data_IF_428366382732
#
_entry.id   IF_428366382732
#
_cell.length_a   1.000
_cell.length_b   1.000
_cell.length_c   1.000
_cell.angle_alpha   90.00
_cell.angle_beta   90.00
_cell.angle_gamma   90.00
#
_symmetry.space_group_name_H-M   'P 1'
#
loop_
_entity.id
_entity.type
_entity.pdbx_description
1 polymer ?
#
# COMPACT_ATOMS: atom_id res chain seq x y z
N UNK A 1 -8.02 -0.51 3.03
CA UNK A 1 -7.42 -1.88 2.17
C UNK A 1 -6.91 -2.83 2.85
N UNK A 2 -7.21 -3.96 2.66
CA UNK A 2 -6.81 -5.33 2.91
C UNK A 2 -6.04 -6.23 1.62
N UNK A 3 -4.74 -6.47 2.55
CA UNK A 3 -3.91 -7.25 1.45
C UNK A 3 -3.63 -8.48 2.14
N UNK A 4 -4.02 -9.61 1.20
CA UNK A 4 -3.68 -11.26 2.00
C UNK A 4 -2.60 -11.45 0.98
N UNK A 5 -1.29 -11.64 2.25
CA UNK A 5 -0.04 -12.42 0.95
C UNK A 5 -0.68 -14.07 0.42
N UNK A 6 0.19 -14.23 -0.74
CA UNK A 6 0.08 -15.22 -1.20
C UNK A 6 0.99 -15.95 -1.98
N UNK A 7 1.22 -17.09 -2.72
CA UNK A 7 2.48 -17.23 -3.57
C UNK A 7 2.25 -16.64 -5.02
N UNK A 8 3.17 -16.05 -5.85
CA UNK A 8 2.93 -15.41 -6.93
C UNK A 8 2.74 -16.15 -8.24
N UNK A 9 1.90 -15.61 -8.72
CA UNK A 9 1.04 -17.01 -9.56
C UNK A 9 2.01 -16.57 -10.99
N UNK A 10 2.86 -15.80 -11.02
CA UNK A 10 3.58 -15.12 -11.99
C UNK A 10 5.69 -15.84 -11.67
N UNK A 11 5.67 -15.51 -10.60
CA UNK A 11 7.07 -15.89 -10.41
C UNK A 11 7.38 -17.34 -8.83
N UNK A 12 7.34 -18.65 -9.59
CA UNK A 12 7.41 -19.14 -8.45
C UNK A 12 8.43 -19.43 -7.38
N UNK A 13 8.06 -19.28 -6.32
CA UNK A 13 8.85 -19.52 -4.99
C UNK A 13 8.99 -18.01 -4.35
N UNK A 14 8.41 -16.98 -5.24
CA UNK A 14 8.18 -15.34 -4.73
C UNK A 14 6.72 -15.49 -3.83
N UNK A 15 6.65 -14.67 -2.71
CA UNK A 15 5.60 -13.86 -2.11
C UNK A 15 4.93 -13.01 -3.02
N UNK A 16 3.95 -12.94 -2.92
CA UNK A 16 2.88 -11.73 -3.96
C UNK A 16 1.76 -11.31 -2.92
N UNK A 17 0.70 -10.47 -3.26
CA UNK A 17 -0.67 -10.24 -2.22
C UNK A 17 -1.87 -10.06 -3.25
N UNK A 18 -2.91 -10.31 -2.75
CA UNK A 18 -4.25 -9.68 -3.52
C UNK A 18 -4.77 -8.78 -2.33
N UNK A 19 -5.36 -7.41 -2.78
CA UNK A 19 -5.43 -6.76 -2.66
C UNK A 19 -6.85 -5.91 -2.62
N UNK A 20 -7.82 -5.74 -1.53
CA UNK A 20 -9.53 -5.27 -1.53
C UNK A 20 -9.07 -4.39 -0.67
N UNK A 21 -10.12 -3.03 -1.25
CA UNK A 21 -10.27 -2.18 -0.64
C UNK A 21 -11.63 -1.43 -1.14
N UNK A 22 -12.80 -0.93 0.06
CA UNK A 22 -13.68 -0.51 -0.33
C UNK A 22 -13.46 1.72 -0.08
N UNK A 23 -14.11 2.09 -0.85
CA UNK A 23 -13.58 3.53 -1.16
C UNK A 23 -14.49 4.45 -0.55
N UNK A 24 -15.18 4.94 -0.26
CA UNK A 24 -16.65 5.89 -0.12
C UNK A 24 -16.57 7.16 -1.05
N UNK A 25 -17.92 7.69 -1.03
CA UNK A 25 -17.75 9.00 -2.44
C UNK A 25 -16.79 9.83 -1.70
N UNK A 26 -16.55 10.35 -2.68
CA UNK A 26 -15.34 11.37 -2.20
C UNK A 26 -13.66 11.32 -2.37
N UNK A 27 -13.30 10.21 -1.83
CA UNK A 27 -11.64 9.46 -1.42
C UNK A 27 -11.20 9.33 -3.07
N UNK A 28 -10.24 9.36 -2.82
CA UNK A 28 -9.31 9.05 -4.08
C UNK A 28 -8.20 8.42 -3.67
N UNK A 29 -8.03 8.01 -2.87
CA UNK A 29 -6.42 7.41 -1.85
C UNK A 29 -6.77 5.63 -1.62
N UNK A 30 -7.82 5.13 -2.82
CA UNK A 30 -8.12 3.76 -3.14
C UNK A 30 -6.45 2.93 -3.75
N UNK A 31 -6.59 3.77 -4.62
CA UNK A 31 -5.08 2.85 -5.60
C UNK A 31 -3.96 3.09 -4.45
N UNK A 32 -3.59 3.84 -3.88
CA UNK A 32 -2.04 4.27 -2.60
C UNK A 32 -2.36 3.37 -2.02
N UNK A 33 -3.49 3.36 -1.05
CA UNK A 33 -4.09 2.10 0.17
C UNK A 33 -3.77 0.83 -0.38
N UNK A 34 -4.13 0.31 -1.39
CA UNK A 34 -4.04 -0.97 -1.92
C UNK A 34 -3.24 -1.33 -2.13
N UNK A 35 -2.29 -0.26 -3.01
CA UNK A 35 -0.65 -0.83 -3.42
C UNK A 35 -0.04 -1.04 -2.03
N UNK A 36 -0.30 0.29 -0.50
CA UNK A 36 0.77 -0.09 0.28
C UNK A 36 0.04 -1.25 1.38
N UNK A 37 -1.27 -1.66 1.28
CA UNK A 37 -1.58 -2.78 1.73
C UNK A 37 -0.93 -4.36 0.76
N UNK A 38 -0.79 -4.06 -0.11
CA UNK A 38 -0.42 -5.02 -1.22
C UNK A 38 1.01 -5.61 -0.50
N UNK A 39 1.93 -4.33 -0.67
CA UNK A 39 3.46 -4.12 -0.33
C UNK A 39 4.04 -4.59 0.87
N UNK A 40 3.50 -3.76 1.93
CA UNK A 40 3.30 -4.49 3.30
C UNK A 40 2.75 -6.36 3.09
N UNK A 41 1.87 -6.46 2.80
CA UNK A 41 1.52 -7.87 3.32
C UNK A 41 2.99 -8.88 2.18
N UNK A 42 2.84 -8.79 1.30
CA UNK A 42 3.64 -9.44 0.70
C UNK A 42 4.88 -9.11 1.49
N UNK A 43 5.14 -7.70 2.17
CA UNK A 43 6.84 -7.25 2.59
C UNK A 43 7.03 -8.48 3.81
N UNK A 44 5.64 -8.14 4.81
CA UNK A 44 5.80 -8.90 6.43
C UNK A 44 5.22 -10.65 5.70
N UNK A 45 4.65 -10.97 5.20
CA UNK A 45 4.03 -12.31 4.95
C UNK A 45 2.89 -12.40 5.89
N UNK A 46 2.39 -11.05 5.85
CA UNK A 46 1.02 -11.03 6.54
C UNK A 46 0.30 -10.60 6.31
N UNK A 47 -0.79 -10.78 6.79
CA UNK A 47 -2.32 -10.10 6.34
C UNK A 47 -2.42 -8.77 6.92
N UNK A 48 -2.69 -7.82 6.29
CA UNK A 48 -2.57 -6.54 6.88
C UNK A 48 -3.70 -5.24 6.38
N UNK A 49 -4.13 -4.38 7.31
CA UNK A 49 -4.93 -3.63 7.11
C UNK A 49 -4.26 -2.39 6.91
N UNK A 50 -4.82 -1.67 5.97
CA UNK A 50 -4.20 -0.25 5.50
C UNK A 50 -5.47 0.72 5.66
N UNK A 51 -5.41 1.61 6.82
CA UNK A 51 -6.48 2.69 6.63
C UNK A 51 -6.03 3.58 6.29
N UNK A 52 -6.24 4.71 5.42
CA UNK A 52 -5.65 6.20 5.09
C UNK A 52 -6.81 6.79 4.66
N UNK A 53 -6.40 8.10 5.01
CA UNK A 53 -6.86 9.32 4.52
C UNK A 53 -5.85 10.43 4.27
N UNK A 54 -6.29 11.09 3.04
CA UNK A 54 -5.62 11.95 2.36
C UNK A 54 -6.57 13.42 2.33
N UNK A 55 -6.09 14.15 2.37
CA UNK A 55 -6.72 15.67 2.24
C UNK A 55 -5.46 16.79 1.76
N UNK A 56 -5.74 17.66 0.93
CA UNK A 56 -5.25 18.65 0.37
C UNK A 56 -5.99 19.36 -0.73
N UNK A 57 -5.98 20.76 -0.32
CA UNK A 57 -7.04 21.57 -1.04
C UNK A 57 -6.12 22.20 -1.88
N UNK A 58 -6.61 22.26 -3.40
CA UNK A 58 -6.24 22.62 -4.75
C UNK A 58 -4.81 21.79 -5.18
N UNK A 59 -4.84 20.47 -5.03
CA UNK A 59 -3.35 20.09 -5.11
C UNK A 59 -3.41 19.67 -6.16
N UNK A 60 -1.44 20.00 -6.36
CA UNK A 60 -1.43 19.65 -8.34
C UNK A 60 -0.82 18.30 -8.23
N UNK A 61 -1.01 18.45 -10.01
CA UNK A 61 -0.95 16.86 -10.49
C UNK A 61 0.46 16.56 -9.81
N UNK A 62 1.81 17.40 -9.77
CA UNK A 62 3.15 17.22 -9.22
C UNK A 62 2.93 16.96 -7.76
N UNK A 63 2.15 17.80 -7.29
CA UNK A 63 2.09 16.97 -5.57
C UNK A 63 1.72 15.78 -5.35
N UNK A 64 0.70 15.52 -6.26
CA UNK A 64 -0.22 14.29 -5.88
C UNK A 64 1.38 13.26 -6.37
N UNK A 65 2.08 13.55 -7.23
CA UNK A 65 3.17 12.88 -7.33
C UNK A 65 4.35 12.36 -6.43
N UNK A 66 4.21 13.99 -5.49
CA UNK A 66 5.31 13.59 -4.39
C UNK A 66 4.67 12.63 -3.23
N UNK A 67 3.66 13.28 -3.18
CA UNK A 67 2.70 12.32 -1.91
C UNK A 67 2.71 10.82 -2.51
N UNK A 68 2.69 10.36 -3.50
CA UNK A 68 2.68 8.96 -4.18
C UNK A 68 4.11 8.50 -3.76
N UNK A 69 5.30 9.12 -3.92
CA UNK A 69 6.62 8.87 -4.06
C UNK A 69 6.49 8.84 -2.40
N UNK A 70 6.37 9.51 -1.14
CA UNK A 70 6.00 9.92 -0.23
C UNK A 70 5.24 8.32 0.64
N UNK A 71 4.53 8.04 0.07
CA UNK A 71 3.87 6.46 0.23
C UNK A 71 4.77 5.56 0.31
N UNK A 72 5.64 5.10 -1.06
CA UNK A 72 6.29 4.37 -1.63
C UNK A 72 7.36 4.35 -0.61
N UNK A 73 8.12 5.53 -0.36
CA UNK A 73 9.29 5.29 1.12
C UNK A 73 8.62 4.90 2.10
N UNK A 74 7.29 5.19 2.39
CA UNK A 74 6.56 5.19 3.93
C UNK A 74 6.78 3.89 3.95
N UNK A 75 6.20 3.36 2.99
CA UNK A 75 5.76 1.85 2.86
C UNK A 75 7.05 1.06 3.01
N UNK A 76 8.23 1.24 2.35
CA UNK A 76 9.55 0.48 2.18
C UNK A 76 9.86 0.78 4.07
N UNK A 77 10.07 1.78 4.41
CA UNK A 77 10.28 2.04 5.63
C UNK A 77 9.39 0.97 7.10
N UNK A 78 8.28 1.35 6.63
CA UNK A 78 7.67 0.21 7.70
C UNK A 78 7.57 -0.87 7.83
N UNK A 79 7.85 -2.03 6.29
CA UNK A 79 8.42 -3.13 6.62
C UNK A 79 9.77 -3.38 6.81
N UNK A 80 11.05 -2.90 6.50
CA UNK A 80 11.64 -2.47 7.27
C UNK A 80 11.96 -2.54 8.76
N UNK A 81 11.45 -1.58 9.16
CA UNK A 81 10.97 -1.48 11.08
C UNK A 81 10.34 -2.44 11.43
N UNK A 82 9.31 -3.46 10.86
CA UNK A 82 8.42 -4.14 11.19
C UNK A 82 9.31 -5.68 11.34
N UNK A 83 10.26 -5.49 10.51
CA UNK A 83 11.29 -6.78 10.26
C UNK A 83 12.09 -6.74 11.15
N UNK A 84 12.57 -5.78 11.70
CA UNK A 84 13.97 -5.39 12.52
C UNK A 84 13.77 -6.82 14.01
N UNK A 85 14.45 -7.30 14.20
CA UNK A 85 14.39 -8.01 15.30
C UNK A 85 14.21 -7.15 16.51
#
# INVERSE_FOLDING_TARGET
AIGEPRPSLRDEGKISATGSVYTFLGHKEDVIAKEMAEEVAKGLRKRTVVVAGMHWDEISPEEIEKVIEACHRLTKKIIKEVRAP
#
